data_IF_874718546826
#
_entry.id   IF_874718546826
#
_cell.length_a   1.000
_cell.length_b   1.000
_cell.length_c   1.000
_cell.angle_alpha   90.00
_cell.angle_beta   90.00
_cell.angle_gamma   90.00
#
_symmetry.space_group_name_H-M   'P 1'
#
loop_
_entity.id
_entity.type
_entity.pdbx_description
1 polymer ?
#
# COMPACT_ATOMS: atom_id res chain seq x y z
N UNK A 1 -13.18 6.27 -10.26
CA UNK A 1 -12.37 5.98 -9.01
C UNK A 1 -11.61 4.48 -8.62
N UNK A 2 -10.54 4.24 -8.51
CA UNK A 2 -10.19 2.77 -8.59
C UNK A 2 -9.34 2.04 -9.83
N UNK A 3 -8.83 2.96 -10.62
CA UNK A 3 -8.12 3.51 -11.68
C UNK A 3 -6.89 3.91 -11.74
N UNK A 4 -5.27 3.24 -12.14
CA UNK A 4 -4.21 4.26 -12.16
C UNK A 4 -4.53 4.89 -13.47
N UNK A 5 -4.58 6.03 -13.14
CA UNK A 5 -5.13 7.85 -14.57
C UNK A 5 -3.30 7.21 -15.00
N UNK A 6 -2.04 7.10 -14.53
CA UNK A 6 -0.59 7.17 -15.55
C UNK A 6 -0.25 5.88 -15.06
N UNK A 7 -0.85 4.68 -15.69
CA UNK A 7 -0.68 3.42 -15.65
C UNK A 7 1.26 2.90 -16.40
N UNK A 8 1.30 3.69 -16.91
CA UNK A 8 3.15 4.04 -17.49
C UNK A 8 4.30 4.92 -16.57
N UNK A 9 3.55 5.03 -15.23
CA UNK A 9 4.60 5.63 -14.42
C UNK A 9 4.35 5.08 -13.06
N UNK A 10 6.26 4.60 -12.75
CA UNK A 10 6.06 4.02 -11.74
C UNK A 10 5.69 4.39 -10.23
N UNK A 11 4.96 3.43 -9.67
CA UNK A 11 4.61 4.48 -8.03
C UNK A 11 3.33 5.50 -7.89
N UNK A 12 2.95 5.33 -9.35
CA UNK A 12 1.44 6.62 -9.25
C UNK A 12 0.54 6.09 -8.50
N UNK A 13 0.32 5.48 -7.08
CA UNK A 13 -0.29 5.14 -5.95
C UNK A 13 -0.68 6.43 -5.21
N UNK A 14 -1.64 6.75 -4.95
CA UNK A 14 -2.18 7.71 -3.75
C UNK A 14 -1.10 7.56 -2.71
N UNK A 15 -1.16 8.89 -1.78
CA UNK A 15 -0.87 9.17 -0.10
C UNK A 15 -1.68 8.35 0.59
N UNK A 16 -2.98 8.69 0.31
CA UNK A 16 -3.98 7.37 1.16
C UNK A 16 -3.86 6.31 1.57
N UNK A 17 -2.61 5.17 0.75
CA UNK A 17 -1.74 4.21 0.76
C UNK A 17 -1.03 4.42 2.45
N UNK A 18 -0.22 5.26 1.86
CA UNK A 18 0.55 5.29 3.31
C UNK A 18 -0.38 5.93 4.90
N UNK A 19 -1.30 7.06 4.23
CA UNK A 19 -2.46 7.19 5.55
C UNK A 19 -3.06 5.91 6.38
N UNK A 20 -3.40 5.37 5.36
CA UNK A 20 -4.65 3.85 5.44
C UNK A 20 -3.51 2.59 6.64
N UNK A 21 -2.49 2.56 5.88
CA UNK A 21 -1.29 1.50 6.55
C UNK A 21 -1.02 2.36 7.91
N UNK A 22 -0.57 3.47 7.64
CA UNK A 22 -0.27 4.22 9.08
C UNK A 22 -1.38 4.24 10.48
N UNK A 23 -2.57 4.40 10.31
CA UNK A 23 -3.82 3.75 11.01
C UNK A 23 -3.70 2.73 11.32
N UNK A 24 -3.31 1.56 10.65
CA UNK A 24 -3.93 0.15 10.88
C UNK A 24 -5.00 -0.18 10.86
N UNK A 25 -4.94 0.65 8.94
CA UNK A 25 -6.35 0.02 8.32
C UNK A 25 -5.49 -1.10 7.49
N UNK A 26 -6.33 -1.88 6.99
CA UNK A 26 -6.29 -2.82 5.75
C UNK A 26 -6.51 -2.27 3.93
N UNK A 27 -5.56 -2.70 3.47
CA UNK A 27 -5.92 -2.08 2.49
C UNK A 27 -5.51 -2.78 0.94
N UNK A 28 -6.95 -2.79 0.06
CA UNK A 28 -7.13 -3.47 -0.91
C UNK A 28 -7.32 -2.56 -1.61
N UNK A 29 -6.56 -2.66 -2.94
CA UNK A 29 -5.84 -1.24 -3.79
C UNK A 29 -6.10 -1.89 -5.30
N UNK A 30 -6.16 -0.67 -6.53
CA UNK A 30 -5.32 -1.62 -7.54
C UNK A 30 -4.51 -1.63 -7.83
N UNK A 31 -3.87 -2.85 -8.54
CA UNK A 31 -2.43 -2.88 -9.18
C UNK A 31 -2.06 -1.87 -9.58
N UNK A 32 -0.81 -1.19 -8.84
CA UNK A 32 0.00 -0.10 -9.52
C UNK A 32 1.49 -0.09 -9.76
N UNK A 33 2.25 0.00 -10.86
CA UNK A 33 3.38 -0.39 -11.33
C UNK A 33 4.31 -0.13 -10.37
N UNK A 34 5.59 -0.73 -9.91
CA UNK A 34 6.53 -0.36 -8.84
C UNK A 34 5.93 -0.30 -7.63
N UNK A 35 4.72 -0.53 -7.00
CA UNK A 35 3.83 -1.43 -5.78
C UNK A 35 4.89 -2.08 -4.93
N UNK A 36 5.23 -3.54 -5.80
CA UNK A 36 6.29 -4.61 -5.00
C UNK A 36 7.65 -4.09 -4.60
N UNK A 37 7.81 -3.01 -5.05
CA UNK A 37 9.20 -2.28 -4.78
C UNK A 37 9.19 -1.86 -3.30
N UNK A 38 8.50 -1.89 -2.76
CA UNK A 38 7.79 -1.05 -1.12
C UNK A 38 6.77 -1.57 -0.29
N UNK A 39 5.85 -2.39 -0.77
CA UNK A 39 5.27 -3.17 0.00
C UNK A 39 4.96 -4.35 -1.16
N UNK A 40 4.69 -5.92 -0.21
CA UNK A 40 4.57 -6.90 -0.54
C UNK A 40 3.01 -7.07 -0.38
N UNK A 41 2.32 -7.20 -1.76
CA UNK A 41 1.09 -7.19 -2.17
C UNK A 41 0.74 -9.00 -1.23
N UNK A 42 -0.06 -9.16 -0.60
CA UNK A 42 -0.55 -9.88 0.68
C UNK A 42 0.45 -10.32 1.36
N UNK A 43 1.31 -9.37 1.92
CA UNK A 43 1.65 -9.32 3.44
C UNK A 43 1.16 -7.82 3.85
N UNK A 44 1.74 -7.04 3.11
CA UNK A 44 1.70 -5.32 3.61
C UNK A 44 0.29 -4.73 3.24
N UNK A 45 -0.43 -5.04 2.44
CA UNK A 45 -1.49 -4.78 1.83
C UNK A 45 -1.49 -5.54 0.66
N UNK A 46 -3.01 -5.79 -0.27
CA UNK A 46 -3.27 -6.18 -0.96
C UNK A 46 -3.93 -5.65 -2.45
N UNK A 47 -3.62 -6.22 -3.88
CA UNK A 47 -4.22 -5.04 -5.04
C UNK A 47 -4.68 -6.05 -5.68
N UNK A 48 -5.73 -5.98 -6.87
CA UNK A 48 -6.68 -6.21 -7.60
C UNK A 48 -6.06 -5.49 -9.11
N UNK A 49 -6.00 -6.87 -9.99
CA UNK A 49 -6.44 -6.20 -11.37
C UNK A 49 -7.40 -6.03 -12.17
N UNK A 50 -8.50 -6.36 -11.94
CA UNK A 50 -9.63 -6.39 -12.74
C UNK A 50 -11.04 -6.27 -11.31
N UNK A 51 -12.09 -6.44 -11.91
CA UNK A 51 -13.37 -6.03 -11.00
C UNK A 51 -13.49 -7.89 -10.08
N UNK A 52 -12.93 -8.99 -10.99
CA UNK A 52 -13.43 -10.36 -10.20
C UNK A 52 -12.12 -10.39 -9.43
N UNK A 53 -11.14 -10.28 -9.84
CA UNK A 53 -9.90 -10.34 -8.54
C UNK A 53 -10.45 -9.28 -7.30
N UNK A 54 -11.02 -8.24 -7.76
CA UNK A 54 -11.67 -7.53 -6.48
C UNK A 54 -12.53 -7.70 -5.89
N UNK A 55 -14.02 -8.69 -5.87
CA UNK A 55 -14.35 -9.63 -5.78
C UNK A 55 -14.17 -10.51 -4.70
N UNK A 56 -13.07 -11.43 -6.00
CA UNK A 56 -12.69 -12.54 -4.59
C UNK A 56 -12.37 -12.47 -3.45
N UNK A 57 -10.84 -11.32 -3.70
CA UNK A 57 -10.63 -10.85 -2.32
C UNK A 57 -10.96 -10.19 -1.20
N UNK A 58 -12.01 -9.67 -1.54
CA UNK A 58 -13.59 -8.91 -1.20
C UNK A 58 -13.60 -10.22 0.22
N UNK A 59 -14.49 -11.09 -0.67
CA UNK A 59 -15.01 -11.91 -0.51
C UNK A 59 -14.08 -12.99 0.79
N UNK A 60 -12.55 -13.33 0.24
CA UNK A 60 -11.65 -13.98 1.23
C UNK A 60 -11.42 -13.15 2.40
N UNK A 61 -10.73 -11.98 2.18
CA UNK A 61 -10.52 -11.13 3.53
C UNK A 61 -11.47 -10.93 4.49
N UNK A 62 -12.90 -11.04 3.83
CA UNK A 62 -14.13 -10.65 4.60
C UNK A 62 -14.71 -12.22 5.45
N UNK A 63 -14.37 -13.57 4.68
CA UNK A 63 -15.00 -14.73 5.23
C UNK A 63 -13.44 -15.29 6.94
N UNK A 64 -12.26 -14.57 6.80
CA UNK A 64 -11.29 -14.61 7.75
C UNK A 64 -11.17 -13.16 8.13
N UNK A 65 -11.38 -12.67 9.50
CA UNK A 65 -10.73 -11.27 9.97
C UNK A 65 -9.33 -11.70 10.64
N UNK A 66 -8.75 -12.31 11.12
CA UNK A 66 -7.46 -12.92 11.53
C UNK A 66 -6.35 -12.58 10.15
N UNK A 67 -6.75 -12.97 9.01
CA UNK A 67 -5.87 -12.77 7.74
C UNK A 67 -6.11 -11.49 7.46
N UNK A 68 -7.30 -11.08 7.55
CA UNK A 68 -7.02 -8.82 7.33
C UNK A 68 -6.18 -8.09 8.18
N UNK A 69 -6.39 -8.80 9.61
CA UNK A 69 -5.56 -8.21 10.66
C UNK A 69 -4.12 -7.82 10.20
N UNK A 70 -3.93 -9.30 10.18
CA UNK A 70 -2.12 -9.85 10.25
C UNK A 70 -1.86 -8.67 8.90
N UNK A 71 -2.21 -8.54 7.61
CA UNK A 71 -1.69 -8.05 6.58
C UNK A 71 -2.15 -6.49 7.28
N UNK A 72 -2.76 -5.60 7.94
CA UNK A 72 -3.25 -4.84 8.12
C UNK A 72 -2.08 -4.17 8.87
N UNK A 73 -1.59 -5.05 9.83
CA UNK A 73 -0.73 -4.77 11.26
C UNK A 73 0.66 -4.75 10.35
N UNK A 74 0.99 -5.89 9.74
CA UNK A 74 2.04 -5.26 9.05
C UNK A 74 2.34 -4.50 7.75
N UNK A 75 1.45 -4.28 7.59
CA UNK A 75 1.49 -2.81 6.85
C UNK A 75 1.74 -1.41 7.43
N UNK A 76 1.29 -1.53 8.81
CA UNK A 76 1.38 -0.54 9.36
C UNK A 76 2.71 -0.49 10.66
N UNK A 77 3.25 -1.47 10.67
CA UNK A 77 4.69 -2.03 11.19
C UNK A 77 5.80 -1.53 10.11
N UNK A 78 5.83 -1.77 8.90
CA UNK A 78 6.35 -1.22 7.76
C UNK A 78 6.29 0.47 7.49
N UNK A 79 5.35 1.02 7.42
CA UNK A 79 4.96 2.02 7.70
C UNK A 79 5.92 3.21 8.47
N UNK A 80 5.48 2.67 10.01
CA UNK A 80 5.75 3.53 10.65
C UNK A 80 7.48 3.10 10.77
N UNK A 81 7.90 2.26 10.38
CA UNK A 81 9.48 2.05 10.57
C UNK A 81 10.78 2.90 9.20
N UNK A 82 9.81 2.78 8.28
CA UNK A 82 10.57 3.30 7.16
C UNK A 82 9.71 4.49 6.28
N UNK A 83 8.75 4.73 6.67
CA UNK A 83 7.83 5.38 6.08
C UNK A 83 7.37 6.46 6.57
N UNK A 84 7.72 7.06 7.64
CA UNK A 84 7.65 8.72 8.71
C UNK A 84 7.68 9.29 7.31
N UNK A 85 7.01 10.85 7.96
CA UNK A 85 7.15 11.72 7.48
C UNK A 85 8.67 12.81 7.82
N UNK A 86 9.19 12.37 8.36
CA UNK A 86 10.43 12.86 8.84
C UNK A 86 11.80 12.40 7.96
N UNK A 87 11.53 10.46 8.22
CA UNK A 87 12.57 9.88 7.60
C UNK A 87 12.24 10.53 5.50
N UNK A 88 11.20 10.69 5.46
CA UNK A 88 11.45 11.20 3.52
C UNK A 88 11.56 13.16 3.70
N UNK A 89 11.71 13.51 4.15
CA UNK A 89 12.21 14.89 4.25
C UNK A 89 13.41 14.92 4.77
N UNK A 90 13.81 13.73 5.57
CA UNK A 90 15.15 13.45 5.90
C UNK A 90 16.27 13.77 4.55
N UNK A 91 15.45 12.19 3.56
CA UNK A 91 16.02 11.77 2.79
C UNK A 91 16.41 12.88 1.43
N UNK A 92 15.05 13.76 1.36
CA UNK A 92 15.00 14.97 0.63
C UNK A 92 16.22 16.29 0.47
N UNK A 93 16.32 16.36 2.26
CA UNK A 93 17.32 17.31 2.45
C UNK A 93 18.52 16.74 1.93
N UNK A 94 19.09 15.48 2.16
CA UNK A 94 20.56 14.98 1.79
C UNK A 94 20.41 14.99 0.33
N UNK A 95 19.13 14.71 -0.07
CA UNK A 95 19.17 14.99 -1.67
C UNK A 95 20.02 16.42 -2.49
N UNK A 96 19.25 17.19 -1.52
CA UNK A 96 19.39 18.67 -1.65
C UNK A 96 20.55 19.79 -1.43
N UNK A 97 21.86 18.62 -0.16
CA UNK A 97 22.90 19.10 0.14
C UNK A 97 24.12 19.04 -1.01
N UNK A 98 24.03 19.28 -2.06
CA UNK A 98 24.60 19.37 -3.52
C UNK A 98 25.06 20.78 -4.12
#
# INVERSE_FOLDING_TARGET
IGIDGWPHRDKSYSARLYRTLCAGGFLLTTATKGIEETFKPGIHLDTFKDETELIQKVLYYLSDDEKREKVAKAGQELVLKEHQFKDRLHEIIERFKY
#
